data_IF_277825554528
#
_entry.id   IF_277825554528
#
_cell.length_a   1.000
_cell.length_b   1.000
_cell.length_c   1.000
_cell.angle_alpha   90.00
_cell.angle_beta   90.00
_cell.angle_gamma   90.00
#
_symmetry.space_group_name_H-M   'P 1'
#
loop_
_entity.id
_entity.type
_entity.pdbx_description
1 polymer ?
#
# COMPACT_ATOMS: atom_id res chain seq x y z
N UNK A 1 -4.07 13.87 15.53
CA UNK A 1 -5.52 13.97 15.37
C UNK A 1 -5.97 14.95 14.53
N UNK A 2 -5.61 14.44 13.33
CA UNK A 2 -5.72 15.17 12.16
C UNK A 2 -7.15 14.86 11.28
N UNK A 3 -8.12 15.68 11.39
CA UNK A 3 -9.60 15.72 11.26
C UNK A 3 -9.91 15.44 9.67
N UNK A 4 -10.16 14.87 8.83
CA UNK A 4 -11.11 14.71 7.61
C UNK A 4 -11.64 15.78 7.16
N UNK A 5 -11.44 17.06 8.29
CA UNK A 5 -11.75 18.76 7.58
C UNK A 5 -10.93 19.55 7.03
N UNK A 6 -9.59 19.25 6.75
CA UNK A 6 -8.62 20.02 6.07
C UNK A 6 -8.80 20.03 4.78
N UNK A 7 -9.04 19.44 3.52
CA UNK A 7 -9.41 19.06 2.89
C UNK A 7 -10.57 19.76 1.64
N UNK A 8 -11.70 19.69 2.52
CA UNK A 8 -12.66 19.91 1.59
C UNK A 8 -13.33 20.98 1.96
N UNK A 9 -13.51 22.19 1.45
CA UNK A 9 -14.53 23.49 1.73
C UNK A 9 -15.83 23.15 1.23
N UNK A 10 -17.06 23.56 1.94
CA UNK A 10 -18.24 23.38 1.33
C UNK A 10 -18.35 24.51 0.05
N UNK A 11 -18.00 23.45 -0.71
CA UNK A 11 -18.23 24.77 -2.21
C UNK A 11 -17.09 24.08 -3.31
N UNK A 12 -16.06 23.37 -2.79
CA UNK A 12 -15.37 22.92 -3.93
C UNK A 12 -15.99 21.77 -4.86
N UNK A 13 -16.02 21.80 -6.33
CA UNK A 13 -16.85 20.91 -6.87
C UNK A 13 -15.92 19.26 -6.96
N UNK A 14 -14.94 19.57 -6.52
CA UNK A 14 -14.02 18.64 -6.33
C UNK A 14 -14.67 17.42 -5.65
N UNK A 15 -15.16 15.54 -6.27
CA UNK A 15 -15.10 14.57 -5.89
C UNK A 15 -14.56 14.24 -4.28
N UNK A 16 -14.82 13.93 -3.53
CA UNK A 16 -14.58 13.76 -1.71
C UNK A 16 -14.79 12.45 -1.26
N UNK A 17 -13.37 11.69 -1.29
CA UNK A 17 -14.02 10.21 -0.11
C UNK A 17 -12.48 10.50 0.66
N UNK A 18 -13.32 10.14 1.80
CA UNK A 18 -12.53 10.05 3.26
C UNK A 18 -13.15 9.18 3.61
N UNK A 19 -11.86 8.46 4.52
CA UNK A 19 -12.26 7.35 4.93
C UNK A 19 -11.24 7.25 6.86
N UNK A 20 -11.72 7.42 7.62
CA UNK A 20 -10.87 7.27 9.27
C UNK A 20 -11.25 5.61 9.32
N UNK A 21 -10.55 5.22 9.91
CA UNK A 21 -10.64 3.82 10.96
C UNK A 21 -9.63 4.24 12.12
N UNK A 22 -10.00 3.28 13.11
CA UNK A 22 -9.95 3.18 14.71
C UNK A 22 -9.56 2.01 15.00
N UNK A 23 -8.78 1.22 15.25
CA UNK A 23 -8.87 -0.42 15.49
C UNK A 23 -7.68 -0.65 16.81
N UNK A 24 -8.19 -1.13 17.45
CA UNK A 24 -8.00 -1.37 19.02
C UNK A 24 -7.96 -2.71 19.59
N UNK A 25 -6.61 -3.04 20.63
CA UNK A 25 -6.97 -3.70 21.51
C UNK A 25 -7.94 -4.10 22.42
N UNK A 26 -8.85 -5.18 22.73
CA UNK A 26 -9.66 -5.39 23.67
C UNK A 26 -9.33 -6.19 24.15
N UNK A 27 -9.41 -6.69 25.51
CA UNK A 27 -8.95 -7.47 26.47
C UNK A 27 -9.54 -8.69 26.34
N UNK A 28 -11.01 -9.17 25.84
CA UNK A 28 -12.14 -10.22 25.35
C UNK A 28 -11.83 -10.82 24.20
N UNK A 29 -11.84 -9.45 23.36
CA UNK A 29 -12.01 -9.65 21.67
C UNK A 29 -10.82 -9.79 20.99
N UNK A 30 -9.34 -9.42 21.53
CA UNK A 30 -8.41 -9.53 20.95
C UNK A 30 -8.28 -8.23 20.03
N UNK A 31 -7.70 -7.55 18.69
CA UNK A 31 -7.71 -6.82 18.06
C UNK A 31 -9.64 -6.12 17.53
N UNK A 32 -10.12 -5.33 17.77
CA UNK A 32 -10.95 -4.71 17.14
C UNK A 32 -11.05 -3.12 16.08
N UNK A 33 -12.10 -3.19 15.69
CA UNK A 33 -12.49 -2.02 14.88
C UNK A 33 -13.45 -1.31 15.52
N UNK A 34 -13.21 -0.09 16.15
CA UNK A 34 -13.73 0.72 17.27
C UNK A 34 -14.32 1.63 16.38
N UNK A 35 -14.05 2.62 15.32
CA UNK A 35 -14.23 3.41 15.11
C UNK A 35 -14.30 3.31 13.40
N UNK A 36 -15.35 4.04 12.79
CA UNK A 36 -15.31 4.24 11.07
C UNK A 36 -15.90 5.32 10.82
N UNK A 37 -15.39 6.02 10.46
CA UNK A 37 -16.09 7.66 10.05
C UNK A 37 -15.87 7.61 8.15
N UNK A 38 -16.92 7.46 7.45
CA UNK A 38 -16.57 7.90 5.90
C UNK A 38 -17.66 9.10 5.82
N UNK A 39 -16.66 9.56 4.57
CA UNK A 39 -17.28 10.43 3.34
C UNK A 39 -17.07 10.02 1.87
N UNK A 40 -18.36 10.40 1.20
CA UNK A 40 -18.30 9.69 -0.29
C UNK A 40 -18.27 7.84 0.08
N UNK A 41 -17.67 7.40 -1.61
CA UNK A 41 -17.94 6.09 -1.29
C UNK A 41 -16.80 5.09 -0.57
N UNK A 42 -15.79 5.32 -0.30
CA UNK A 42 -14.34 5.05 0.51
C UNK A 42 -15.63 4.18 1.79
N UNK A 43 -15.33 2.85 1.93
CA UNK A 43 -15.94 2.03 2.22
C UNK A 43 -14.92 1.07 3.05
N UNK A 44 -15.83 0.61 4.07
CA UNK A 44 -14.97 -0.59 4.71
C UNK A 44 -15.45 -2.11 4.96
N UNK A 45 -15.39 -3.23 4.09
CA UNK A 45 -16.36 -4.52 4.82
C UNK A 45 -16.21 -4.44 6.41
N UNK A 46 -17.34 -5.42 7.12
CA UNK A 46 -17.26 -5.91 8.53
C UNK A 46 -15.99 -6.35 8.63
N UNK A 47 -15.46 -6.47 9.92
CA UNK A 47 -14.29 -6.64 10.59
C UNK A 47 -14.71 -8.36 10.58
N UNK A 48 -13.82 -9.05 10.25
CA UNK A 48 -13.51 -10.52 10.30
C UNK A 48 -12.25 -10.85 10.83
N UNK A 49 -12.51 -12.46 11.22
CA UNK A 49 -10.75 -12.76 11.59
C UNK A 49 -11.13 -13.94 11.81
N UNK A 50 -10.07 -14.65 10.34
CA UNK A 50 -10.37 -15.61 9.88
C UNK A 50 -8.36 -16.56 10.29
N UNK A 51 -7.79 -16.03 11.18
CA UNK A 51 -6.59 -16.23 11.90
C UNK A 51 -7.12 -15.84 13.60
N UNK A 52 -7.76 -15.46 14.14
CA UNK A 52 -8.60 -15.92 15.40
C UNK A 52 -8.17 -13.84 15.55
N UNK A 53 -8.97 -13.77 16.54
CA UNK A 53 -9.29 -13.05 17.04
C UNK A 53 -8.18 -11.70 17.51
N UNK A 54 -6.46 -12.28 17.51
CA UNK A 54 -5.84 -11.41 17.61
C UNK A 54 -5.63 -10.62 16.44
N UNK A 55 -6.22 -11.08 15.09
CA UNK A 55 -5.49 -9.78 13.72
C UNK A 55 -7.01 -9.28 13.59
N UNK A 56 -7.45 -7.82 13.46
CA UNK A 56 -8.26 -7.85 12.85
C UNK A 56 -8.36 -7.85 11.06
N UNK A 57 -9.13 -8.55 10.26
CA UNK A 57 -8.87 -7.91 8.86
C UNK A 57 -10.34 -7.19 8.08
N UNK A 58 -9.45 -6.39 7.55
CA UNK A 58 -10.66 -5.35 7.01
C UNK A 58 -10.27 -5.17 5.62
N UNK A 59 -11.13 -5.19 5.00
CA UNK A 59 -11.34 -4.99 2.93
C UNK A 59 -11.84 -3.26 2.97
N UNK A 60 -10.62 -2.38 2.43
CA UNK A 60 -11.00 -1.15 2.05
C UNK A 60 -11.79 -1.28 0.41
N UNK A 61 -13.31 -0.81 0.53
CA UNK A 61 -13.38 -0.73 -0.84
C UNK A 61 -13.32 0.99 -1.07
N UNK A 62 -13.71 0.42 -2.58
CA UNK A 62 -13.75 2.33 -3.67
C UNK A 62 -14.65 1.48 -4.56
N UNK A 63 -16.12 1.88 -4.29
CA UNK A 63 -16.85 1.27 -4.96
C UNK A 63 -17.46 1.63 -6.64
N UNK A 64 -16.68 3.18 -6.35
CA UNK A 64 -16.89 3.60 -8.15
C UNK A 64 -15.82 2.79 -8.66
N UNK A 65 -16.12 2.66 -10.26
CA UNK A 65 -15.05 2.06 -11.38
C UNK A 65 -13.93 2.05 -11.51
N UNK A 66 -13.27 3.43 -10.77
CA UNK A 66 -11.65 4.30 -10.78
C UNK A 66 -11.85 5.72 -10.35
N UNK A 67 -11.28 5.98 -10.23
CA UNK A 67 -10.76 7.68 -9.55
C UNK A 67 -10.32 8.43 -11.02
N UNK A 68 -11.18 9.53 -11.25
CA UNK A 68 -11.04 10.39 -12.63
C UNK A 68 -10.07 11.67 -11.89
N UNK A 69 -10.26 12.86 -12.64
CA UNK A 69 -9.15 13.91 -12.77
C UNK A 69 -10.05 14.96 -11.51
N UNK A 70 -9.11 15.56 -10.87
CA UNK A 70 -9.56 16.38 -9.91
C UNK A 70 -10.12 15.55 -8.67
N UNK A 71 -10.79 13.93 -8.24
CA UNK A 71 -10.79 13.30 -7.81
C UNK A 71 -9.88 13.41 -6.00
N UNK A 72 -10.46 13.39 -5.58
CA UNK A 72 -9.58 13.74 -3.54
C UNK A 72 -9.80 12.72 -2.90
N UNK A 73 -9.05 11.42 -2.58
CA UNK A 73 -9.40 10.08 -1.50
C UNK A 73 -8.12 10.39 -0.75
N UNK A 74 -8.77 10.58 0.70
CA UNK A 74 -7.62 10.23 1.76
C UNK A 74 -8.49 9.12 3.07
N UNK A 75 -7.60 8.42 2.96
CA UNK A 75 -7.37 6.96 4.40
C UNK A 75 -6.68 7.26 5.23
N UNK A 76 -7.19 7.36 6.51
CA UNK A 76 -6.55 7.48 7.88
C UNK A 76 -6.50 6.81 8.60
N UNK A 77 -5.92 5.75 9.17
CA UNK A 77 -5.67 4.67 10.02
C UNK A 77 -5.43 4.48 10.83
N UNK A 78 -5.82 4.65 12.36
CA UNK A 78 -5.32 4.37 13.72
C UNK A 78 -5.68 3.32 14.37
N UNK A 79 -3.90 2.68 14.28
CA UNK A 79 -3.90 1.22 15.17
C UNK A 79 -3.36 1.44 16.32
N UNK A 80 -4.18 1.58 17.84
CA UNK A 80 -3.81 1.82 18.95
C UNK A 80 -2.72 0.33 19.34
N UNK A 81 -2.51 0.68 20.77
CA UNK A 81 -1.29 0.11 21.18
C UNK A 81 -1.87 -1.21 21.70
N UNK A 82 -1.09 -2.53 20.73
CA UNK A 82 -0.62 -3.39 21.09
C UNK A 82 -2.48 -4.49 19.83
N UNK A 83 -2.61 -3.46 19.00
CA UNK A 83 -3.26 -3.88 18.23
C UNK A 83 -2.64 -4.54 17.10
N UNK A 84 -3.47 -5.67 16.30
CA UNK A 84 -3.24 -6.04 14.89
C UNK A 84 -3.99 -5.85 13.99
N UNK A 85 -3.92 -5.25 12.75
CA UNK A 85 -4.37 -4.77 11.48
C UNK A 85 -3.99 -5.29 10.45
N UNK A 86 -4.63 -5.98 9.88
CA UNK A 86 -4.44 -6.77 8.29
C UNK A 86 -5.59 -5.85 7.55
N UNK A 87 -4.93 -4.73 6.69
CA UNK A 87 -5.80 -4.12 5.64
C UNK A 87 -5.71 -4.66 4.10
N UNK A 88 -6.60 -4.93 3.10
CA UNK A 88 -6.50 -4.95 1.70
C UNK A 88 -7.31 -4.42 1.41
N UNK A 89 -6.94 -4.42 -0.34
CA UNK A 89 -8.39 -3.85 -1.05
C UNK A 89 -8.62 -5.67 -1.48
N UNK A 90 -10.05 -5.10 -2.54
CA UNK A 90 -10.50 -6.32 -3.14
C UNK A 90 -10.54 -6.13 -4.74
N UNK A 91 -9.78 -5.00 -5.31
CA UNK A 91 -9.67 -5.02 -6.63
C UNK A 91 -8.68 -3.69 -6.73
N UNK A 92 -8.01 -3.60 -7.65
CA UNK A 92 -6.93 -3.01 -8.05
C UNK A 92 -7.48 -1.37 -8.57
N UNK A 93 -6.91 -1.04 -7.90
CA UNK A 93 -7.50 0.68 -7.76
C UNK A 93 -6.75 1.88 -9.06
N UNK A 94 -7.83 2.28 -9.99
CA UNK A 94 -7.98 2.80 -11.14
C UNK A 94 -8.13 3.91 -10.91
N UNK A 95 -6.67 4.75 -12.17
CA UNK A 95 -7.24 6.66 -12.50
C UNK A 95 -6.52 6.24 -13.71
N UNK A 96 -8.19 6.93 -14.23
CA UNK A 96 -8.24 6.60 -15.14
C UNK A 96 -7.69 8.40 -15.96
N UNK A 97 -7.48 8.47 -17.53
CA UNK A 97 -7.52 9.35 -18.24
C UNK A 97 -8.13 11.29 -17.39
N UNK A 98 -7.09 12.11 -17.27
CA UNK A 98 -7.35 13.16 -17.03
C UNK A 98 -7.35 14.18 -18.18
N UNK A 99 -8.55 15.07 -18.56
CA UNK A 99 -8.45 16.16 -19.25
C UNK A 99 -7.35 17.71 -18.46
N UNK A 100 -7.29 17.70 -17.77
CA UNK A 100 -7.11 18.58 -16.92
C UNK A 100 -6.26 18.32 -15.24
N UNK A 101 -7.52 18.26 -14.14
CA UNK A 101 -6.93 18.31 -13.23
C UNK A 101 -6.46 16.75 -12.39
N UNK A 102 -5.22 17.22 -11.37
CA UNK A 102 -5.29 16.17 -11.19
C UNK A 102 -5.99 15.47 -9.75
N UNK A 103 -5.84 13.92 -9.73
CA UNK A 103 -6.64 13.00 -8.97
C UNK A 103 -5.80 13.14 -7.49
N UNK A 104 -5.82 13.20 -6.30
CA UNK A 104 -5.18 13.09 -5.59
C UNK A 104 -5.59 11.95 -4.31
N UNK A 105 -4.21 11.56 -4.14
CA UNK A 105 -4.77 10.31 -2.80
C UNK A 105 -3.88 9.98 -1.45
N UNK A 106 -3.93 10.25 -0.54
CA UNK A 106 -3.40 10.36 0.97
C UNK A 106 -3.99 9.18 1.47
N UNK A 107 -2.75 8.63 2.22
CA UNK A 107 -3.16 7.67 3.02
C UNK A 107 -2.07 7.80 4.03
N UNK A 108 -2.47 7.65 5.02
CA UNK A 108 -2.37 8.08 6.41
C UNK A 108 -2.37 7.01 7.58
N UNK A 109 -1.33 6.32 8.16
CA UNK A 109 -0.94 5.17 9.15
C UNK A 109 -0.30 5.39 10.30
N UNK A 110 -1.09 5.76 11.37
CA UNK A 110 -0.61 5.50 12.70
C UNK A 110 -0.31 4.76 13.35
N UNK A 111 0.42 3.72 13.29
CA UNK A 111 0.74 2.57 14.45
C UNK A 111 1.49 2.50 15.28
N UNK A 112 0.70 2.49 16.95
CA UNK A 112 0.88 2.78 17.74
C UNK A 112 2.11 1.92 18.49
N UNK A 113 2.60 2.02 19.99
CA UNK A 113 3.58 1.15 20.47
C UNK A 113 3.05 -0.44 20.44
N UNK A 114 4.31 -1.25 20.10
CA UNK A 114 3.79 -2.46 20.26
C UNK A 114 2.43 -3.29 18.95
N UNK A 115 2.10 -2.10 18.02
CA UNK A 115 1.02 -2.42 17.13
C UNK A 115 1.94 -2.85 15.94
N UNK A 116 0.60 -3.46 15.11
CA UNK A 116 1.09 -4.12 13.87
C UNK A 116 -0.27 -3.85 12.65
N UNK A 117 0.83 -3.29 11.85
CA UNK A 117 -0.23 -3.26 10.37
C UNK A 117 0.67 -4.02 9.55
N UNK A 118 -0.49 -4.72 8.23
CA UNK A 118 -0.62 -5.51 7.38
C UNK A 118 -0.95 -4.22 6.29
N UNK A 119 -0.20 -3.50 5.82
CA UNK A 119 -1.36 -3.27 4.44
C UNK A 119 -0.81 -3.98 3.14
N UNK A 120 -1.50 -4.48 2.77
CA UNK A 120 -1.25 -5.41 1.52
C UNK A 120 -2.01 -5.44 0.27
N UNK A 121 -2.63 -4.32 0.08
CA UNK A 121 -3.48 -3.79 -1.19
C UNK A 121 -3.37 -4.21 -2.74
N UNK A 122 -4.49 -4.60 -3.39
CA UNK A 122 -4.03 -4.56 -4.63
C UNK A 122 -3.41 -3.88 -5.69
N UNK A 123 -2.41 -3.90 -6.30
CA UNK A 123 -2.11 -3.36 -7.59
C UNK A 123 -2.55 -2.09 -7.88
N UNK A 124 -1.60 -0.71 -7.91
CA UNK A 124 -2.67 0.52 -8.50
C UNK A 124 -2.28 0.46 -9.90
N UNK A 125 -3.32 1.09 -11.12
CA UNK A 125 -3.23 0.91 -12.46
C UNK A 125 -3.60 2.45 -12.86
N UNK A 126 -2.55 3.18 -13.57
CA UNK A 126 -2.44 4.34 -14.23
C UNK A 126 -2.68 3.69 -15.63
N UNK A 127 -4.21 4.56 -15.70
CA UNK A 127 -4.51 4.63 -17.35
C UNK A 127 -3.59 5.43 -18.27
N UNK A 128 -3.22 5.13 -19.39
CA UNK A 128 -3.00 6.24 -20.69
C UNK A 128 -3.75 7.72 -20.48
N UNK A 129 -2.52 8.39 -20.06
CA UNK A 129 -3.23 10.30 -20.12
C UNK A 129 -3.32 9.96 -18.50
N UNK A 130 -3.30 9.63 -17.41
CA UNK A 130 -3.61 9.58 -15.85
C UNK A 130 -3.07 10.71 -15.71
N UNK A 131 -3.55 11.68 -14.50
CA UNK A 131 -2.82 13.19 -13.53
C UNK A 131 -3.45 12.42 -12.50
N UNK A 132 -1.95 11.90 -11.32
CA UNK A 132 -2.40 11.44 -10.45
C UNK A 132 -1.05 11.72 -9.15
N UNK A 133 -1.54 12.26 -8.19
CA UNK A 133 -0.51 12.23 -6.67
C UNK A 133 -1.07 11.37 -5.74
N UNK A 134 0.22 10.31 -5.46
CA UNK A 134 -0.12 9.29 -4.09
C UNK A 134 0.28 9.65 -2.99
N UNK A 135 0.12 9.68 -2.21
CA UNK A 135 1.30 9.62 -1.00
C UNK A 135 0.79 9.13 -0.03
N UNK A 136 1.34 7.72 0.72
CA UNK A 136 1.53 6.98 1.00
C UNK A 136 2.05 6.99 2.78
N UNK A 137 2.35 7.36 3.78
CA UNK A 137 2.90 7.93 5.08
C UNK A 137 2.40 6.73 6.05
N UNK A 138 3.45 5.80 6.62
CA UNK A 138 3.15 5.32 8.00
C UNK A 138 4.24 5.78 9.44
N UNK A 139 3.43 6.10 10.21
CA UNK A 139 4.27 6.53 11.60
C UNK A 139 3.99 5.57 12.14
N UNK A 140 5.54 5.22 12.58
CA UNK A 140 5.62 4.12 13.61
C UNK A 140 6.30 4.48 14.92
N UNK A 141 5.22 3.64 15.69
CA UNK A 141 5.83 4.45 17.53
C UNK A 141 6.70 3.09 18.14
N UNK A 142 7.51 3.18 19.73
CA UNK A 142 7.92 2.27 19.58
C UNK A 142 7.84 0.87 19.41
N UNK A 143 8.64 0.04 19.20
CA UNK A 143 8.07 -1.40 19.28
C UNK A 143 6.72 -1.46 18.08
N UNK A 144 6.43 -0.75 17.09
CA UNK A 144 5.22 -0.98 16.18
C UNK A 144 5.78 -2.08 14.86
N UNK A 145 5.29 -2.72 14.20
CA UNK A 145 5.42 -3.61 12.78
C UNK A 145 4.79 -3.28 12.23
N UNK A 146 5.66 -2.99 10.77
CA UNK A 146 4.68 -2.70 9.59
C UNK A 146 5.06 -3.66 8.65
N UNK A 147 4.22 -4.41 7.92
CA UNK A 147 4.45 -5.11 6.51
C UNK A 147 3.33 -4.57 5.70
N UNK A 148 4.51 -3.39 4.60
CA UNK A 148 3.22 -3.04 3.32
C UNK A 148 4.04 -3.01 2.27
N UNK A 149 3.14 -3.23 0.75
CA UNK A 149 3.40 -3.30 -0.38
C UNK A 149 2.67 -2.19 -1.22
N UNK A 150 3.51 -1.86 -1.92
CA UNK A 150 2.75 -1.08 -3.68
C UNK A 150 2.93 -1.46 -4.56
N UNK A 151 1.81 -1.68 -5.07
CA UNK A 151 2.41 -2.34 -6.64
C UNK A 151 1.68 -1.23 -7.43
N UNK A 152 2.60 -1.07 -8.64
CA UNK A 152 1.53 0.50 -9.43
C UNK A 152 2.46 -0.20 -10.77
N UNK A 153 0.82 -0.12 -11.89
CA UNK A 153 1.02 -0.42 -13.25
C UNK A 153 0.50 0.42 -14.28
N UNK A 154 2.08 0.76 -14.85
CA UNK A 154 1.66 2.08 -16.20
C UNK A 154 0.87 1.50 -17.15
N UNK A 155 -0.15 2.04 -17.44
CA UNK A 155 -0.60 1.62 -18.59
C UNK A 155 -1.66 0.24 -18.43
N UNK A 156 -2.29 -0.46 -19.31
CA UNK A 156 -2.72 -1.78 -19.59
C UNK A 156 -1.97 -2.62 -20.80
N UNK A 157 -0.81 -3.09 -20.08
CA UNK A 157 0.33 -3.90 -21.10
C UNK A 157 -0.69 -5.02 -21.73
N UNK A 158 -1.62 -5.67 -21.38
CA UNK A 158 -2.52 -6.55 -21.65
C UNK A 158 -3.40 -6.21 -22.37
N UNK A 159 -3.74 -4.78 -22.74
CA UNK A 159 -4.37 -4.28 -24.10
C UNK A 159 -3.82 -3.37 -24.65
N UNK A 160 -2.35 -3.56 -24.81
CA UNK A 160 -1.18 -2.78 -25.35
C UNK A 160 -1.58 -0.87 -25.39
N UNK A 161 -2.07 -0.85 -23.96
CA UNK A 161 -2.70 0.57 -24.04
C UNK A 161 -1.20 1.12 -23.03
N UNK A 162 -0.16 1.62 -23.33
CA UNK A 162 0.96 1.74 -22.53
C UNK A 162 0.98 3.35 -22.10
N UNK A 163 1.66 3.90 -20.82
CA UNK A 163 1.73 5.07 -20.29
C UNK A 163 2.66 5.74 -21.24
N UNK A 164 2.10 6.30 -22.31
CA UNK A 164 2.75 7.01 -22.87
C UNK A 164 2.70 8.90 -22.70
N UNK A 165 1.45 9.06 -22.14
CA UNK A 165 0.84 10.39 -21.35
C UNK A 165 0.35 10.43 -20.24
N UNK A 166 0.92 11.02 -19.46
CA UNK A 166 0.01 11.65 -18.13
C UNK A 166 1.61 11.91 -17.16
N UNK A 167 0.98 12.58 -15.90
CA UNK A 167 1.94 12.09 -15.26
C UNK A 167 1.63 11.84 -13.60
N UNK A 168 2.47 10.88 -13.11
CA UNK A 168 2.37 10.28 -11.41
C UNK A 168 3.28 10.57 -10.84
N UNK A 169 3.12 11.04 -9.63
CA UNK A 169 3.88 11.51 -8.63
C UNK A 169 3.65 10.39 -7.67
N UNK A 170 4.29 9.65 -6.97
CA UNK A 170 4.35 8.84 -5.64
C UNK A 170 5.13 8.87 -4.71
N UNK A 171 4.98 8.92 -3.10
CA UNK A 171 5.79 8.87 -2.42
C UNK A 171 4.90 8.02 -1.00
N UNK A 172 6.10 7.49 -1.02
CA UNK A 172 6.12 6.17 0.08
C UNK A 172 7.01 6.20 1.81
N UNK A 173 6.52 6.85 2.44
CA UNK A 173 7.12 7.19 3.19
C UNK A 173 6.79 6.35 4.86
N UNK A 174 8.27 6.01 5.55
CA UNK A 174 8.04 5.28 6.71
C UNK A 174 8.55 6.17 7.73
N UNK A 175 8.59 6.21 8.74
CA UNK A 175 8.75 7.08 9.58
C UNK A 175 8.62 6.72 11.24
N UNK A 176 9.80 6.49 11.56
CA UNK A 176 9.85 5.97 13.05
C UNK A 176 9.98 6.75 14.37
N UNK A 177 9.66 7.05 15.49
CA UNK A 177 9.67 8.33 16.38
C UNK A 177 9.67 9.32 15.94
N UNK A 178 8.84 9.86 14.99
CA UNK A 178 9.35 10.92 14.25
C UNK A 178 10.39 11.14 12.89
N UNK A 179 11.26 10.16 13.15
CA UNK A 179 12.51 10.56 12.26
C UNK A 179 12.21 9.46 10.54
N UNK A 180 12.08 9.94 9.47
CA UNK A 180 11.97 9.61 8.92
C UNK A 180 12.96 8.24 8.18
N UNK A 181 12.42 6.85 8.22
CA UNK A 181 13.68 5.81 7.66
C UNK A 181 13.83 5.02 6.86
N UNK A 182 12.33 5.83 5.86
CA UNK A 182 12.55 4.97 4.26
C UNK A 182 11.70 6.41 3.75
N UNK A 183 11.88 6.70 2.64
CA UNK A 183 11.69 7.62 1.78
C UNK A 183 12.09 7.00 0.19
N UNK A 184 10.79 7.11 -0.53
CA UNK A 184 10.88 6.22 -2.13
C UNK A 184 9.87 7.39 -2.53
N UNK A 185 10.37 8.06 -3.43
CA UNK A 185 9.71 9.21 -3.96
C UNK A 185 9.78 8.99 -5.76
N UNK A 186 8.84 8.80 -6.44
CA UNK A 186 8.89 8.31 -8.05
C UNK A 186 7.60 9.76 -8.60
N UNK A 187 8.50 10.18 -9.80
CA UNK A 187 7.96 10.93 -10.83
C UNK A 187 7.54 10.98 -12.32
N UNK A 188 7.29 10.36 -12.73
CA UNK A 188 7.01 9.34 -13.63
C UNK A 188 6.13 10.19 -14.62
N UNK A 189 6.41 10.48 -15.83
CA UNK A 189 5.71 11.40 -17.16
C UNK A 189 5.80 10.73 -18.24
N UNK A 190 4.79 10.63 -18.68
CA UNK A 190 4.07 9.57 -19.78
C UNK A 190 5.25 9.81 -21.46
N UNK A 191 5.83 9.06 -21.96
CA UNK A 191 6.68 8.79 -23.21
C UNK A 191 8.08 9.66 -22.69
N UNK A 192 8.53 9.91 -21.42
CA UNK A 192 9.73 10.16 -21.28
C UNK A 192 10.89 9.27 -20.94
N UNK A 193 12.42 9.65 -20.91
CA UNK A 193 13.34 8.75 -20.48
C UNK A 193 13.22 7.71 -19.47
N UNK A 194 12.33 8.07 -18.08
CA UNK A 194 12.17 6.98 -17.22
C UNK A 194 11.62 6.20 -17.45
N UNK A 195 10.38 6.22 -18.39
CA UNK A 195 9.90 5.39 -18.94
C UNK A 195 10.31 3.80 -19.19
N UNK A 196 11.20 4.18 -20.49
CA UNK A 196 11.82 3.08 -21.16
C UNK A 196 13.32 3.05 -21.00
N UNK A 197 14.67 3.63 -19.96
CA UNK A 197 15.70 3.47 -20.15
C UNK A 197 15.94 2.49 -18.71
N UNK A 198 17.71 1.87 -19.52
CA UNK A 198 17.71 1.37 -18.15
C UNK A 198 17.57 1.17 -16.62
N UNK A 199 18.37 2.50 -16.49
CA UNK A 199 18.26 2.95 -15.48
C UNK A 199 16.91 3.32 -14.41
N UNK A 200 15.90 3.24 -15.22
CA UNK A 200 14.20 4.04 -14.68
C UNK A 200 13.57 2.61 -15.00
N UNK A 201 12.28 2.65 -15.86
CA UNK A 201 11.20 1.43 -15.84
C UNK A 201 12.34 0.37 -16.78
N UNK A 202 13.21 0.45 -17.20
CA UNK A 202 13.08 -0.05 -18.57
C UNK A 202 12.68 -1.13 -19.41
N UNK A 203 11.61 0.08 -19.43
CA UNK A 203 10.37 -0.27 -19.99
C UNK A 203 9.08 -1.31 -19.75
N UNK A 204 9.21 -1.54 -18.52
CA UNK A 204 9.13 -2.75 -17.47
C UNK A 204 7.78 -1.68 -17.16
N UNK A 205 6.47 -1.98 -17.25
CA UNK A 205 5.03 -1.64 -16.66
C UNK A 205 4.63 -1.54 -15.69
N UNK A 206 5.45 -2.46 -14.59
CA UNK A 206 5.39 -2.97 -13.43
C UNK A 206 5.78 -2.60 -12.44
N UNK A 207 5.61 -1.61 -11.07
CA UNK A 207 6.68 -1.62 -10.18
C UNK A 207 6.57 -1.87 -9.42
N UNK A 208 6.75 -2.99 -7.97
CA UNK A 208 6.17 -2.83 -6.35
C UNK A 208 7.56 -2.50 -5.60
N UNK A 209 6.81 -2.25 -4.77
CA UNK A 209 7.74 -1.71 -3.42
C UNK A 209 6.89 -2.87 -1.99
N UNK A 210 7.56 -3.57 -1.67
CA UNK A 210 7.55 -4.35 -0.56
C UNK A 210 8.36 -3.91 1.02
N UNK A 211 7.82 -3.38 2.13
CA UNK A 211 8.60 -2.87 3.27
C UNK A 211 8.39 -3.52 4.93
N UNK A 212 9.33 -4.36 5.53
CA UNK A 212 9.24 -4.74 6.51
C UNK A 212 9.58 -4.49 7.62
N UNK A 213 9.62 -4.20 8.71
CA UNK A 213 9.73 -4.03 10.25
C UNK A 213 10.81 -5.02 10.25
N UNK A 214 12.04 -4.63 9.89
CA UNK A 214 13.23 -6.00 10.38
C UNK A 214 14.34 -5.53 12.14
N UNK A 215 14.23 -4.70 12.05
CA UNK A 215 15.51 -3.64 12.85
C UNK A 215 16.49 -4.31 13.36
N UNK A 216 17.10 -4.97 11.79
CA UNK A 216 18.48 -6.26 11.71
C UNK A 216 18.52 -7.04 12.39
N UNK A 217 17.26 -7.58 12.94
CA UNK A 217 17.21 -9.06 13.57
C UNK A 217 17.52 -10.28 13.15
N UNK A 218 16.92 -10.16 11.62
CA UNK A 218 17.27 -11.21 10.83
C UNK A 218 17.95 -11.23 9.65
N UNK A 219 18.33 -11.95 9.03
CA UNK A 219 18.90 -11.68 7.10
C UNK A 219 17.95 -11.97 6.46
N UNK A 220 17.05 -11.28 6.39
CA UNK A 220 15.58 -11.64 5.76
C UNK A 220 15.93 -11.58 4.73
N UNK A 221 16.62 -10.68 3.52
CA UNK A 221 17.37 -10.65 2.16
C UNK A 221 17.65 -12.06 1.76
N UNK A 222 18.57 -12.95 2.40
CA UNK A 222 19.40 -13.75 2.70
C UNK A 222 17.94 -15.02 2.62
N UNK A 223 17.59 -15.33 3.58
CA UNK A 223 16.43 -16.54 3.42
C UNK A 223 15.20 -16.15 2.59
N UNK A 224 15.13 -14.62 1.80
CA UNK A 224 14.06 -14.61 0.28
C UNK A 224 15.35 -15.66 -0.45
N UNK A 225 16.42 -14.84 -1.04
CA UNK A 225 17.10 -15.31 -1.93
C UNK A 225 17.35 -16.94 -2.00
N UNK A 226 17.97 -17.53 -1.08
CA UNK A 226 18.12 -18.90 -0.33
C UNK A 226 16.69 -19.42 -0.80
N UNK A 227 15.61 -18.80 -0.38
CA UNK A 227 14.16 -20.03 -0.57
C UNK A 227 13.64 -19.92 -2.12
N UNK A 228 13.19 -18.44 -2.35
CA UNK A 228 12.92 -17.89 -3.85
C UNK A 228 14.10 -18.09 -4.94
N UNK A 229 15.29 -18.47 -4.72
CA UNK A 229 16.24 -18.01 -5.65
C UNK A 229 16.39 -16.60 -6.16
N UNK A 230 17.21 -16.50 -7.54
CA UNK A 230 17.57 -15.21 -8.12
C UNK A 230 16.78 -15.24 -9.48
N UNK A 231 16.23 -16.39 -9.90
CA UNK A 231 15.55 -16.21 -10.95
C UNK A 231 14.34 -15.65 -11.19
N UNK A 232 13.92 -13.54 -11.29
CA UNK A 232 12.73 -13.76 -11.17
C UNK A 232 13.41 -12.38 -10.35
N UNK A 233 12.22 -11.06 -11.41
CA UNK A 233 12.43 -9.41 -10.73
C UNK A 233 12.23 -9.44 -9.87
N UNK A 234 12.45 -10.00 -8.80
CA UNK A 234 12.39 -9.12 -7.54
C UNK A 234 13.46 -9.29 -6.48
N UNK A 235 13.93 -8.25 -5.95
CA UNK A 235 15.29 -7.96 -5.95
C UNK A 235 15.19 -7.13 -3.86
N UNK A 236 15.66 -8.11 -3.41
CA UNK A 236 15.62 -7.89 -1.43
C UNK A 236 17.14 -6.97 -1.07
N UNK A 237 16.27 -6.14 -0.36
CA UNK A 237 18.01 -4.66 0.13
C UNK A 237 17.55 -5.59 1.94
N UNK A 238 18.57 -5.34 3.10
CA UNK A 238 18.72 -4.76 4.30
C UNK A 238 18.75 -3.68 4.26
N UNK A 239 18.06 -2.91 5.27
CA UNK A 239 17.96 -1.81 6.16
C UNK A 239 18.56 -1.50 7.40
N UNK A 240 18.90 -0.99 8.29
CA UNK A 240 19.11 -0.75 9.34
C UNK A 240 17.81 -1.12 10.47
N UNK A 241 16.63 -0.40 10.24
CA UNK A 241 15.44 -0.67 10.97
C UNK A 241 14.27 -1.41 9.58
N UNK A 242 14.65 -1.63 8.40
CA UNK A 242 13.52 -2.61 7.37
C UNK A 242 14.00 -3.43 6.33
N UNK A 243 13.81 -4.52 6.37
CA UNK A 243 13.53 -4.94 4.95
C UNK A 243 12.50 -4.43 3.96
N UNK A 244 13.53 -4.48 2.80
CA UNK A 244 12.93 -3.84 1.54
C UNK A 244 13.06 -5.34 0.07
N UNK A 245 11.81 -5.10 -0.07
CA UNK A 245 11.89 -6.04 -1.72
C UNK A 245 10.91 -5.16 -3.04
N UNK A 246 11.68 -5.24 -3.75
CA UNK A 246 11.52 -4.13 -5.31
C UNK A 246 11.42 -5.07 -5.80
N UNK A 247 10.49 -4.92 -7.17
CA UNK A 247 9.94 -5.63 -8.49
C UNK A 247 9.60 -4.80 -9.39
N UNK A 248 10.30 -4.87 -10.34
CA UNK A 248 10.68 -4.14 -11.97
C UNK A 248 10.73 -5.19 -13.21
N UNK A 249 9.33 -5.47 -13.59
CA UNK A 249 9.00 -6.19 -14.41
C UNK A 249 7.34 -5.99 -15.38
N UNK A 250 6.53 -6.86 -16.37
CA UNK A 250 5.74 -7.12 -16.65
C UNK A 250 3.82 -7.41 -16.40
N UNK A 251 4.13 -7.71 -15.28
CA UNK A 251 3.02 -8.42 -14.61
C UNK A 251 2.87 -8.36 -13.12
N UNK A 252 1.63 -7.27 -13.05
CA UNK A 252 1.42 -7.18 -11.24
C UNK A 252 0.83 -8.35 -10.61
N UNK A 253 0.35 -9.32 -11.20
CA UNK A 253 -0.12 -11.04 -10.69
C UNK A 253 1.61 -11.60 -10.64
N UNK A 254 2.70 -11.50 -11.06
CA UNK A 254 3.37 -12.12 -10.80
C UNK A 254 4.46 -11.60 -9.80
N UNK A 255 4.55 -9.94 -9.63
CA UNK A 255 4.43 -8.64 -8.39
C UNK A 255 4.23 -9.37 -7.02
N UNK A 256 2.48 -9.17 -7.47
CA UNK A 256 1.65 -9.89 -5.96
C UNK A 256 2.06 -11.23 -5.93
N UNK A 257 2.17 -12.24 -6.75
CA UNK A 257 2.84 -13.88 -6.30
C UNK A 257 4.18 -13.72 -5.46
N UNK A 258 4.94 -12.75 -5.71
CA UNK A 258 6.61 -12.39 -5.17
C UNK A 258 6.37 -12.28 -4.00
N UNK A 259 5.65 -11.08 -3.73
CA UNK A 259 5.29 -10.18 -2.53
C UNK A 259 4.53 -11.22 -1.36
N UNK A 260 3.41 -11.85 -2.02
CA UNK A 260 2.67 -12.70 -0.95
C UNK A 260 3.49 -14.03 -0.79
N UNK A 261 4.56 -14.58 -1.05
CA UNK A 261 5.84 -15.77 -1.12
C UNK A 261 6.63 -14.88 0.19
N UNK A 262 7.20 -13.87 -0.10
CA UNK A 262 8.15 -13.12 1.04
C UNK A 262 7.27 -12.86 2.40
N UNK A 263 6.03 -12.46 1.79
CA UNK A 263 5.56 -12.21 3.63
C UNK A 263 5.16 -13.39 3.73
N UNK A 264 4.74 -14.47 3.04
CA UNK A 264 4.14 -15.71 3.90
C UNK A 264 5.60 -16.61 4.63
N UNK A 265 6.96 -16.42 3.91
CA UNK A 265 8.15 -16.91 4.20
C UNK A 265 8.51 -15.59 5.42
N UNK A 266 8.53 -14.63 5.58
CA UNK A 266 9.06 -14.04 7.24
C UNK A 266 7.83 -13.52 7.53
N UNK A 267 6.45 -13.63 7.65
CA UNK A 267 5.69 -12.88 8.78
C UNK A 267 5.78 -13.84 9.80
N UNK A 268 6.24 -15.11 9.78
CA UNK A 268 6.19 -15.97 11.47
C UNK A 268 7.71 -15.58 12.09
N UNK A 269 9.23 -15.10 11.45
CA UNK A 269 9.84 -14.79 11.31
C UNK A 269 9.89 -13.16 12.08
N UNK A 270 8.95 -12.38 11.55
CA UNK A 270 9.27 -10.76 11.80
C UNK A 270 7.91 -10.70 12.73
N UNK A 271 7.05 -11.31 12.68
CA UNK A 271 5.67 -11.36 12.98
C UNK A 271 4.68 -12.07 14.29
N UNK A 272 5.52 -13.18 14.42
CA UNK A 272 5.49 -14.24 15.26
C UNK A 272 4.34 -15.22 14.84
N UNK A 273 3.42 -15.21 13.44
CA UNK A 273 2.26 -15.23 12.97
C UNK A 273 2.62 -16.25 11.22
N UNK A 274 1.90 -17.41 11.31
CA UNK A 274 1.88 -18.16 10.20
C UNK A 274 1.07 -17.27 9.19
N UNK A 275 1.47 -17.01 7.60
CA UNK A 275 0.42 -16.41 6.69
C UNK A 275 -0.95 -16.57 6.62
N UNK A 276 -1.83 -16.02 6.64
CA UNK A 276 -3.47 -16.71 6.18
C UNK A 276 -3.97 -15.51 5.04
N UNK A 277 -3.53 -15.98 3.80
CA UNK A 277 -3.89 -15.00 2.83
C UNK A 277 -5.17 -14.56 2.81
N UNK A 278 -5.59 -13.02 2.76
CA UNK A 278 -6.61 -12.98 2.29
C UNK A 278 -7.53 -13.77 1.14
N UNK A 279 -8.67 -14.04 1.43
CA UNK A 279 -9.72 -14.79 0.86
C UNK A 279 -9.86 -14.07 -0.66
N UNK A 280 -10.02 -12.73 -0.60
CA UNK A 280 -10.19 -12.06 -1.92
C UNK A 280 -9.02 -11.69 -2.69
N UNK A 281 -7.92 -12.43 -2.56
CA UNK A 281 -6.89 -12.54 -3.42
C UNK A 281 -7.03 -13.46 -4.27
N UNK A 282 -7.85 -14.32 -4.25
CA UNK A 282 -8.08 -15.57 -5.01
C UNK A 282 -9.49 -15.31 -5.70
N UNK A 283 -10.34 -14.21 -5.45
CA UNK A 283 -11.26 -13.96 -6.57
C UNK A 283 -11.10 -12.65 -7.86
#
# INVERSE_FOLDING_TARGET
>A
MLSLAKAYHPGDQRWYAGLELEVVRSQERGSVLKRIRHQGPLKVQRPFYPEGQEVCHLYILHPPGGVVGGDLLEIDVLISEGAHLLLTSPASNKFYRSAGEQALLTQSFDVATGAVLEWLPQDTIYFEGAKVTSNTQFHLHQDAKLCAWEIQTFGRPAAEDYFANGTVRTSLEVWCQKRPIFVERGSFVGGDRMMYAPWGLHAQPVMGTLVMTNRGQHSCASIVRDTLGVDHPLHCTEMADLFVARYLGHCALQARALFEQVWTLLRPLLLNRNAHAPRVWRT
#
